data_IF_697132093952
#
_entry.id   IF_697132093952
#
_cell.length_a   1.000
_cell.length_b   1.000
_cell.length_c   1.000
_cell.angle_alpha   90.00
_cell.angle_beta   90.00
_cell.angle_gamma   90.00
#
_symmetry.space_group_name_H-M   'P 1'
#
loop_
_entity.id
_entity.type
_entity.pdbx_description
1 polymer ?
#
# COMPACT_ATOMS: atom_id res chain seq x y z
N UNK A 1 -1.21 -4.74 0.84
CA UNK A 1 -2.40 -3.91 1.01
C UNK A 1 -2.60 -3.09 -0.55
N UNK A 2 -1.34 -2.49 -1.47
CA UNK A 2 -1.59 -1.97 -2.87
C UNK A 2 -2.58 -2.85 -3.70
N UNK A 3 -1.68 -4.13 -3.99
CA UNK A 3 -2.55 -4.94 -4.64
C UNK A 3 -3.54 -5.08 -4.63
N UNK A 4 -3.87 -5.52 -3.45
CA UNK A 4 -5.24 -5.90 -2.56
C UNK A 4 -6.35 -5.46 -3.07
N UNK A 5 -6.10 -3.64 -2.94
CA UNK A 5 -7.08 -2.39 -2.86
C UNK A 5 -7.23 -2.52 -4.69
N UNK A 6 -6.31 -2.43 -5.56
CA UNK A 6 -6.56 -2.84 -6.53
C UNK A 6 -7.37 -3.74 -7.53
N UNK A 7 -6.97 -4.83 -7.14
CA UNK A 7 -7.85 -5.77 -7.16
C UNK A 7 -9.17 -5.89 -6.60
N UNK A 8 -9.79 -5.50 -5.74
CA UNK A 8 -10.51 -5.17 -5.33
C UNK A 8 -11.67 -4.31 -5.94
N UNK A 9 -10.70 -2.80 -6.57
CA UNK A 9 -11.44 -2.07 -7.13
C UNK A 9 -11.84 -2.16 -8.72
N UNK A 10 -11.21 -2.94 -9.17
CA UNK A 10 -10.93 -3.78 -10.61
C UNK A 10 -12.13 -4.60 -10.54
N UNK A 11 -12.67 -5.66 -9.36
CA UNK A 11 -13.26 -6.54 -9.46
C UNK A 11 -12.57 -7.78 -9.84
N UNK A 12 -11.22 -8.02 -9.56
CA UNK A 12 -10.79 -8.67 -9.71
C UNK A 12 -10.90 -10.07 -9.28
N UNK A 13 -11.43 -11.52 -9.51
CA UNK A 13 -11.51 -12.90 -8.14
C UNK A 13 -9.85 -13.12 -8.89
N UNK A 14 -9.21 -13.98 -7.76
CA UNK A 14 -8.16 -14.82 -7.99
C UNK A 14 -7.75 -15.75 -6.92
N UNK A 15 -7.45 -17.19 -6.94
CA UNK A 15 -6.68 -17.26 -6.12
C UNK A 15 -5.69 -17.17 -5.60
N UNK A 16 -6.30 -17.01 -3.64
CA UNK A 16 -5.38 -16.64 -3.09
C UNK A 16 -4.39 -17.35 -1.90
N UNK A 17 -3.43 -16.52 -2.02
CA UNK A 17 -2.42 -17.96 -1.25
C UNK A 17 -1.44 -17.03 0.07
N UNK A 18 -2.10 -17.07 0.85
CA UNK A 18 -1.71 -16.27 2.15
C UNK A 18 -0.43 -17.34 2.51
N UNK A 19 0.81 -16.71 2.43
CA UNK A 19 1.74 -16.25 3.11
C UNK A 19 2.26 -16.01 4.52
N UNK A 20 3.44 -17.20 5.79
CA UNK A 20 3.94 -16.05 6.35
C UNK A 20 5.73 -15.66 6.14
N UNK A 21 5.84 -14.36 6.72
CA UNK A 21 7.34 -14.40 5.35
C UNK A 21 8.25 -14.77 6.61
N UNK A 22 8.04 -15.76 7.86
CA UNK A 22 9.13 -16.33 8.28
C UNK A 22 8.98 -17.83 7.79
N UNK A 23 8.26 -17.89 7.02
CA UNK A 23 7.91 -19.68 6.25
C UNK A 23 7.23 -19.53 5.12
N UNK A 24 7.86 -19.07 4.27
CA UNK A 24 8.04 -18.84 2.65
C UNK A 24 7.90 -19.90 1.95
N UNK A 25 7.08 -20.67 1.25
CA UNK A 25 6.98 -21.98 0.46
C UNK A 25 7.85 -21.47 -0.40
N UNK A 26 8.31 -22.72 -1.42
CA UNK A 26 9.23 -23.11 -2.22
C UNK A 26 8.66 -22.64 -3.39
N UNK A 27 7.09 -22.47 -3.64
CA UNK A 27 6.31 -21.78 -4.73
C UNK A 27 6.23 -20.41 -4.80
N UNK A 28 6.68 -19.71 -3.63
CA UNK A 28 6.70 -18.41 -4.03
C UNK A 28 8.00 -18.07 -4.81
N UNK A 29 9.32 -18.85 -4.41
CA UNK A 29 10.46 -18.61 -5.54
C UNK A 29 10.06 -19.18 -6.46
N UNK A 30 9.24 -19.80 -7.02
CA UNK A 30 9.33 -20.63 -8.26
C UNK A 30 8.37 -19.43 -8.92
N UNK A 31 7.95 -18.77 -8.38
CA UNK A 31 6.89 -17.96 -9.48
C UNK A 31 7.76 -16.30 -9.07
N UNK A 32 8.61 -16.03 -8.04
CA UNK A 32 9.48 -14.50 -7.83
C UNK A 32 11.06 -15.28 -7.25
N UNK A 33 11.95 -14.66 -8.46
CA UNK A 33 13.38 -15.39 -7.44
C UNK A 33 13.78 -14.57 -5.85
N UNK A 34 13.10 -12.92 -6.31
CA UNK A 34 12.96 -12.01 -4.99
C UNK A 34 12.17 -12.72 -4.10
N UNK A 35 11.42 -13.59 -3.86
CA UNK A 35 10.74 -14.02 -2.65
C UNK A 35 10.01 -13.18 -1.53
N UNK A 36 9.33 -11.77 -2.23
CA UNK A 36 9.00 -10.47 -1.60
C UNK A 36 7.65 -11.02 -2.15
N UNK A 37 6.82 -10.30 -1.25
CA UNK A 37 5.20 -10.36 -1.77
C UNK A 37 4.84 -8.78 -1.59
N UNK A 38 3.81 -8.67 -2.67
CA UNK A 38 3.25 -9.64 -3.30
C UNK A 38 3.58 -9.89 -4.60
N UNK A 39 3.00 -11.06 -5.37
CA UNK A 39 3.37 -11.94 -6.53
C UNK A 39 1.64 -11.95 -7.16
N UNK A 40 1.79 -11.44 -8.85
CA UNK A 40 1.02 -12.37 -9.16
C UNK A 40 1.08 -13.15 -10.58
N UNK A 41 0.46 -14.25 -10.55
CA UNK A 41 0.83 -15.28 -11.61
C UNK A 41 -0.52 -14.86 -12.61
N UNK A 42 -0.51 -14.88 -13.70
CA UNK A 42 -1.46 -14.31 -15.17
C UNK A 42 -1.57 -16.17 -15.22
N UNK A 43 -2.57 -16.57 -16.03
CA UNK A 43 -3.40 -17.51 -16.32
C UNK A 43 -2.59 -18.07 -17.70
N UNK A 44 -1.67 -16.98 -18.14
CA UNK A 44 -0.49 -17.08 -19.14
C UNK A 44 0.83 -17.53 -18.52
N UNK A 45 0.89 -17.73 -17.81
CA UNK A 45 2.29 -18.35 -16.40
C UNK A 45 2.89 -17.16 -16.23
N UNK A 46 2.93 -15.79 -16.59
CA UNK A 46 3.48 -14.26 -16.96
C UNK A 46 3.17 -14.07 -15.40
N UNK A 47 4.51 -13.65 -14.24
CA UNK A 47 4.47 -13.07 -13.30
C UNK A 47 4.64 -11.54 -13.26
N UNK A 48 3.94 -10.81 -11.58
CA UNK A 48 3.78 -9.51 -11.72
C UNK A 48 4.16 -9.89 -10.28
N UNK A 49 5.80 -8.91 -9.89
CA UNK A 49 6.14 -8.95 -8.32
C UNK A 49 6.29 -7.76 -7.89
N UNK A 50 6.01 -7.01 -8.64
CA UNK A 50 5.87 -5.46 -7.77
C UNK A 50 4.58 -4.77 -7.28
N UNK A 51 4.66 -4.33 -6.07
CA UNK A 51 3.10 -4.36 -5.65
C UNK A 51 2.46 -3.22 -6.60
N UNK A 52 2.84 -2.07 -7.06
CA UNK A 52 2.87 -1.00 -7.85
C UNK A 52 2.61 -1.53 -9.39
N UNK A 53 3.46 -2.22 -9.98
CA UNK A 53 2.77 -3.27 -11.59
C UNK A 53 1.43 -4.28 -11.11
N UNK A 54 1.08 -4.60 -10.00
CA UNK A 54 0.54 -5.53 -10.08
C UNK A 54 -1.10 -4.46 -10.14
N UNK A 55 -1.00 -3.12 -9.42
CA UNK A 55 -2.06 -2.11 -8.82
C UNK A 55 -2.43 -1.42 -10.55
N UNK A 56 -1.72 -1.41 -11.38
CA UNK A 56 -0.97 -1.24 -12.78
C UNK A 56 -1.73 -1.61 -13.67
N UNK A 57 -2.14 -3.19 -14.04
CA UNK A 57 -2.33 -4.17 -14.41
C UNK A 57 -3.60 -4.45 -14.13
N UNK A 58 -4.27 -4.25 -13.01
CA UNK A 58 -5.39 -4.40 -12.55
C UNK A 58 -6.09 -3.22 -13.00
N UNK A 59 -5.92 -2.03 -12.79
CA UNK A 59 -6.54 -0.71 -13.52
C UNK A 59 -6.64 -0.89 -15.42
N UNK A 60 -5.87 -1.36 -15.37
CA UNK A 60 -6.12 -1.38 -17.07
C UNK A 60 -7.38 -2.66 -17.79
N UNK A 61 -7.41 -3.35 -16.33
CA UNK A 61 -8.64 -4.48 -16.44
C UNK A 61 -9.86 -3.88 -16.51
N UNK A 62 -10.38 -2.38 -15.95
CA UNK A 62 -11.08 -1.85 -15.46
C UNK A 62 -10.95 -0.39 -16.61
N UNK A 63 -12.86 -0.12 -16.04
CA UNK A 63 -12.70 1.66 -16.25
C UNK A 63 -12.58 2.21 -15.20
N UNK A 64 -10.95 3.11 -15.00
CA UNK A 64 -11.07 3.81 -13.95
C UNK A 64 -10.62 5.37 -14.31
N UNK A 65 -11.04 6.00 -12.59
CA UNK A 65 -10.46 7.66 -12.80
C UNK A 65 -9.62 7.93 -11.71
N UNK A 66 -8.78 6.84 -11.52
CA UNK A 66 -8.01 7.06 -10.75
C UNK A 66 -6.37 7.16 -11.43
N UNK A 67 -6.33 7.59 -12.89
CA UNK A 67 -5.42 7.61 -13.70
C UNK A 67 -5.67 9.12 -14.45
N UNK A 68 -6.93 9.62 -14.34
CA UNK A 68 -7.11 10.11 -14.78
C UNK A 68 -6.77 11.61 -14.72
N UNK A 69 -6.02 11.87 -13.39
CA UNK A 69 -5.16 13.42 -13.21
C UNK A 69 -4.20 13.53 -13.18
N UNK A 70 -3.58 14.05 -13.71
CA UNK A 70 -1.95 14.49 -13.58
C UNK A 70 -0.69 13.41 -13.11
N UNK A 71 -1.23 12.30 -14.17
CA UNK A 71 -0.72 10.81 -13.99
C UNK A 71 0.99 10.79 -13.54
N UNK A 72 1.76 11.79 -14.43
CA UNK A 72 2.84 11.59 -14.05
C UNK A 72 3.48 12.18 -12.72
N UNK A 73 2.59 13.52 -12.39
CA UNK A 73 2.96 13.68 -10.97
C UNK A 73 2.25 12.97 -9.81
N UNK A 74 1.48 12.00 -10.29
CA UNK A 74 1.41 10.64 -9.26
C UNK A 74 2.83 9.89 -9.30
N UNK A 75 3.27 9.76 -10.13
CA UNK A 75 3.92 8.66 -10.59
C UNK A 75 5.17 9.15 -9.61
N UNK A 76 5.61 10.67 -10.06
CA UNK A 76 6.58 10.78 -8.74
C UNK A 76 6.86 11.23 -7.41
N UNK A 77 4.89 11.51 -7.26
CA UNK A 77 4.73 11.13 -5.85
C UNK A 77 5.11 9.87 -5.11
N UNK A 78 4.44 8.71 -6.11
CA UNK A 78 5.10 7.79 -5.31
C UNK A 78 6.34 7.02 -5.36
N UNK A 79 7.10 7.54 -6.34
CA UNK A 79 8.52 7.29 -6.75
C UNK A 79 9.30 7.90 -5.26
N UNK A 80 8.67 9.16 -4.82
CA UNK A 80 9.18 9.79 -3.58
C UNK A 80 9.08 9.07 -2.39
N UNK A 81 8.15 8.53 -2.09
CA UNK A 81 7.12 7.69 -1.20
C UNK A 81 7.96 6.34 -0.74
N UNK A 82 8.15 5.53 -2.09
CA UNK A 82 8.98 4.42 -2.56
C UNK A 82 10.24 4.60 -1.96
N UNK A 83 11.05 5.54 -2.55
CA UNK A 83 12.67 5.49 -2.84
C UNK A 83 13.15 6.43 -1.41
N UNK A 84 12.11 7.88 -1.21
CA UNK A 84 12.69 8.50 -0.08
C UNK A 84 12.24 8.12 1.14
N UNK A 85 10.63 8.26 1.73
CA UNK A 85 9.71 8.40 2.20
C UNK A 85 9.79 7.01 3.42
N UNK A 86 10.03 5.63 2.57
CA UNK A 86 9.88 4.57 2.96
C UNK A 86 11.29 3.87 3.61
N UNK A 87 12.44 4.34 3.37
CA UNK A 87 13.92 4.18 3.86
C UNK A 87 13.95 4.80 5.57
N UNK A 88 13.61 6.05 5.40
CA UNK A 88 13.19 6.75 6.47
C UNK A 88 12.30 6.05 7.64
N UNK A 89 11.08 5.73 7.11
CA UNK A 89 9.85 5.24 8.05
C UNK A 89 10.65 3.70 8.67
N UNK A 90 11.23 2.90 7.59
CA UNK A 90 11.74 1.84 7.99
C UNK A 90 13.19 2.03 9.29
N UNK A 91 13.51 2.97 9.34
CA UNK A 91 14.26 3.47 10.22
C UNK A 91 14.06 3.99 11.72
N UNK A 92 13.02 4.94 11.17
CA UNK A 92 11.73 5.16 12.49
C UNK A 92 11.02 4.18 13.11
N UNK A 93 10.18 2.97 12.35
CA UNK A 93 9.70 2.38 12.69
C UNK A 93 10.87 1.39 13.93
N UNK A 94 11.94 1.12 13.52
CA UNK A 94 13.02 0.02 13.99
C UNK A 94 14.14 1.17 14.40
N UNK A 95 13.95 1.53 14.92
CA UNK A 95 15.15 2.89 15.23
C UNK A 95 16.49 2.17 16.58
N UNK A 96 15.38 0.91 17.03
CA UNK A 96 16.54 0.66 17.63
C UNK A 96 17.51 -0.38 17.51
N UNK A 97 17.44 -0.44 15.83
CA UNK A 97 18.48 -1.45 14.81
C UNK A 97 19.38 -0.01 14.12
N UNK A 98 19.13 1.12 14.56
CA UNK A 98 19.62 2.29 14.08
C UNK A 98 19.81 3.20 14.60
N UNK A 99 21.30 2.90 15.92
CA UNK A 99 21.23 3.89 16.79
C UNK A 99 22.44 4.76 16.38
N UNK A 100 22.43 4.95 15.19
CA UNK A 100 23.55 6.40 15.12
C UNK A 100 22.81 7.75 14.88
N UNK A 101 21.24 7.83 15.38
CA UNK A 101 20.92 8.78 15.37
C UNK A 101 19.59 8.45 16.19
N UNK A 102 19.08 9.63 17.07
CA UNK A 102 18.12 9.49 17.89
C UNK A 102 16.97 9.40 16.78
N UNK A 103 15.83 8.77 17.61
CA UNK A 103 14.63 9.04 17.35
C UNK A 103 13.85 9.71 16.51
N UNK A 104 13.78 11.10 17.15
CA UNK A 104 13.11 12.03 16.34
C UNK A 104 13.43 12.24 15.20
N UNK A 105 15.07 12.13 15.06
CA UNK A 105 15.80 12.36 13.91
C UNK A 105 14.88 11.70 12.86
N UNK A 106 15.29 10.56 13.03
CA UNK A 106 14.14 9.97 11.99
C UNK A 106 12.77 10.03 11.51
N UNK A 107 11.87 10.42 12.83
CA UNK A 107 10.63 10.73 12.75
C UNK A 107 10.57 12.38 11.96
N UNK A 108 11.53 13.07 12.19
CA UNK A 108 11.84 14.33 11.73
C UNK A 108 11.79 14.31 10.09
N UNK A 109 12.40 12.83 9.59
CA UNK A 109 12.66 13.22 8.10
C UNK A 109 11.60 12.60 7.08
N UNK A 110 10.60 11.56 7.85
CA UNK A 110 9.66 11.44 7.67
C UNK A 110 8.71 12.25 7.32
N UNK A 111 8.66 13.36 8.72
CA UNK A 111 7.62 15.03 8.62
C UNK A 111 7.63 15.92 7.45
N UNK A 112 9.83 16.11 7.42
CA UNK A 112 9.44 16.63 6.11
C UNK A 112 8.68 16.36 5.15
N UNK A 113 8.84 14.81 4.57
CA UNK A 113 7.85 14.31 3.40
C UNK A 113 6.41 14.51 3.58
N UNK A 114 5.97 13.92 4.18
CA UNK A 114 4.48 13.71 5.06
C UNK A 114 4.04 15.58 4.90
N UNK A 115 4.43 16.54 5.29
CA UNK A 115 4.32 17.93 5.42
C UNK A 115 3.90 18.44 3.98
N UNK A 116 4.53 17.61 2.80
CA UNK A 116 3.84 18.06 2.03
C UNK A 116 2.64 17.39 1.46
N UNK A 117 2.35 16.67 1.85
CA UNK A 117 0.74 15.56 1.92
C UNK A 117 -0.07 16.30 2.53
N UNK A 118 -0.38 16.54 4.28
CA UNK A 118 -0.26 17.42 4.95
C UNK A 118 -1.07 18.86 4.32
N UNK A 119 0.02 19.75 3.82
CA UNK A 119 -0.38 20.85 3.23
C UNK A 119 -1.48 20.72 1.54
N UNK A 120 -0.86 19.71 1.20
CA UNK A 120 -1.74 19.23 -0.14
C UNK A 120 -3.36 19.13 0.03
N UNK A 121 -3.29 17.80 1.20
CA UNK A 121 -4.64 17.78 2.56
C UNK A 121 -5.63 19.00 3.14
N UNK A 122 -4.67 19.70 3.35
CA UNK A 122 -5.74 21.33 4.06
C UNK A 122 -6.74 21.96 3.10
N UNK A 123 -6.51 22.08 1.67
CA UNK A 123 -7.42 22.58 0.32
C UNK A 123 -8.12 21.11 -0.27
N UNK A 124 -7.63 19.67 -0.11
CA UNK A 124 -8.49 18.71 -0.53
C UNK A 124 -8.84 17.52 0.17
N UNK A 125 -9.84 16.52 -0.77
CA UNK A 125 -10.22 15.65 0.18
C UNK A 125 -8.86 14.71 -0.42
N UNK A 126 -8.59 14.49 -1.51
CA UNK A 126 -7.73 13.42 -1.47
C UNK A 126 -6.42 13.97 -2.11
N UNK A 127 -5.30 13.35 -2.21
CA UNK A 127 -3.94 13.86 -3.14
C UNK A 127 -4.10 15.02 -4.33
N UNK A 128 -4.59 14.60 -5.31
CA UNK A 128 -4.84 15.05 -6.56
C UNK A 128 -6.00 15.53 -6.17
N UNK A 129 -7.01 15.94 -5.68
CA UNK A 129 -8.23 16.68 -5.42
C UNK A 129 -9.44 15.85 -4.63
N UNK A 130 -11.10 15.99 -4.84
CA UNK A 130 -11.98 15.93 -4.62
C UNK A 130 -12.08 14.25 -4.83
N UNK A 131 -11.51 13.52 -5.39
CA UNK A 131 -11.21 12.06 -5.66
C UNK A 131 -10.42 11.19 -5.72
N UNK A 132 -10.47 10.22 -4.86
CA UNK A 132 -9.19 8.65 -5.33
C UNK A 132 -8.44 9.24 -6.26
N UNK A 133 -7.03 8.83 -6.10
CA UNK A 133 -6.37 8.76 -7.28
C UNK A 133 -5.62 7.32 -7.19
N UNK A 134 -4.69 7.17 -8.08
CA UNK A 134 -3.69 5.36 -7.72
C UNK A 134 -2.87 6.22 -6.63
N UNK A 135 -2.18 7.43 -6.62
CA UNK A 135 -1.48 8.07 -5.86
C UNK A 135 -1.71 7.96 -4.11
N UNK A 136 -3.07 8.16 -3.88
CA UNK A 136 -3.49 7.88 -2.78
C UNK A 136 -3.34 6.43 -2.55
N UNK A 137 -4.16 5.45 -3.15
CA UNK A 137 -3.96 3.65 -2.61
C UNK A 137 -2.67 3.46 -2.81
N UNK A 138 -1.58 4.16 -3.42
CA UNK A 138 -0.31 3.47 -3.48
C UNK A 138 0.56 4.28 -2.00
N UNK A 139 0.45 5.34 -1.81
CA UNK A 139 0.87 5.76 -0.74
C UNK A 139 0.38 5.37 0.99
N UNK A 140 -1.06 5.29 0.74
CA UNK A 140 -2.02 4.93 2.05
C UNK A 140 -1.27 4.06 3.04
N UNK A 141 -0.59 2.57 2.54
CA UNK A 141 0.38 1.73 3.45
C UNK A 141 0.83 2.07 4.17
N UNK A 142 1.71 2.57 3.83
CA UNK A 142 3.37 3.46 4.47
C UNK A 142 2.93 4.78 5.39
N UNK A 143 1.92 5.53 5.01
CA UNK A 143 1.18 6.43 6.15
C UNK A 143 0.70 5.75 7.10
N UNK A 144 0.10 4.99 6.97
CA UNK A 144 -0.89 4.39 7.83
C UNK A 144 0.63 3.75 8.61
N UNK A 145 1.43 3.08 8.23
CA UNK A 145 2.33 2.66 9.34
C UNK A 145 3.19 3.18 9.92
N UNK A 146 3.09 4.73 9.51
CA UNK A 146 3.90 6.30 10.51
C UNK A 146 2.64 6.01 11.31
N UNK A 147 1.75 6.29 10.99
CA UNK A 147 1.38 6.78 12.35
C UNK A 147 0.44 6.12 13.31
N UNK A 148 0.65 4.83 12.87
CA UNK A 148 1.00 3.70 14.02
C UNK A 148 2.10 3.61 14.99
N UNK A 149 3.20 4.18 14.58
CA UNK A 149 4.33 4.22 15.41
C UNK A 149 3.89 5.08 16.40
N UNK A 150 3.47 6.42 16.07
CA UNK A 150 2.38 7.16 17.21
C UNK A 150 1.64 7.92 16.79
N UNK A 151 0.79 7.23 17.14
CA UNK A 151 -0.79 8.29 16.79
C UNK A 151 -0.83 9.48 17.22
N UNK A 152 -0.96 9.68 18.37
CA UNK A 152 -0.78 10.68 19.06
C UNK A 152 -0.05 11.88 18.54
N UNK A 153 0.84 11.88 18.15
CA UNK A 153 1.77 12.49 17.50
C UNK A 153 1.31 12.82 16.15
N UNK A 154 1.18 11.87 15.12
CA UNK A 154 0.26 11.90 14.05
C UNK A 154 -0.97 12.82 13.93
N UNK A 155 -1.90 12.58 14.73
CA UNK A 155 -2.75 13.10 15.09
C UNK A 155 -2.90 14.78 15.59
N UNK A 156 -1.58 14.84 15.88
CA UNK A 156 -1.78 16.74 16.67
C UNK A 156 -0.94 17.35 15.28
N UNK A 157 0.12 16.59 14.93
CA UNK A 157 1.05 16.99 13.81
C UNK A 157 0.79 17.40 12.17
N UNK A 158 -0.34 16.44 11.80
CA UNK A 158 -0.68 15.99 10.73
C UNK A 158 -2.03 15.68 10.72
N UNK A 159 -2.77 16.81 11.28
CA UNK A 159 -4.30 16.27 10.77
C UNK A 159 -5.07 16.11 9.71
N UNK A 160 -4.65 17.47 8.79
CA UNK A 160 -5.12 16.42 6.90
C UNK A 160 -5.17 15.43 6.69
N UNK A 161 -4.23 14.84 6.73
CA UNK A 161 -3.24 13.21 6.80
C UNK A 161 -4.23 12.56 7.51
N UNK A 162 -4.48 12.80 9.01
CA UNK A 162 -5.20 11.71 9.80
C UNK A 162 -6.79 11.83 9.29
N UNK A 163 -7.00 12.81 8.90
CA UNK A 163 -8.69 12.50 8.31
C UNK A 163 -8.45 12.04 7.34
N UNK A 164 -7.78 12.38 6.32
CA UNK A 164 -7.27 11.23 4.88
C UNK A 164 -7.36 9.62 4.98
N UNK A 165 -6.64 9.67 5.94
CA UNK A 165 -6.09 8.04 6.31
C UNK A 165 -7.40 7.60 7.50
N UNK A 166 -8.17 8.38 8.30
CA UNK A 166 -9.79 7.63 8.78
C UNK A 166 -10.59 7.81 7.44
N UNK A 167 -10.66 8.79 6.61
CA UNK A 167 -11.23 8.58 4.99
C UNK A 167 -11.49 7.39 4.57
N UNK A 168 -9.74 6.86 4.37
CA UNK A 168 -9.74 5.43 3.79
C UNK A 168 -10.26 4.26 4.40
N UNK A 169 -9.65 4.24 6.60
CA UNK A 169 -10.20 3.26 6.95
C UNK A 169 -11.62 2.93 7.12
N UNK A 170 -12.08 4.21 6.99
CA UNK A 170 -14.26 3.90 6.93
C UNK A 170 -14.07 3.37 5.38
N UNK A 171 -13.38 3.10 4.48
CA UNK A 171 -14.20 2.96 3.48
C UNK A 171 -14.03 1.47 3.06
N UNK A 172 -15.54 1.44 2.17
CA UNK A 172 -15.94 -0.35 1.89
C UNK A 172 -14.79 -0.77 1.30
N UNK A 173 -13.94 -0.16 0.62
CA UNK A 173 -12.52 -0.47 -0.29
C UNK A 173 -11.60 -0.89 0.43
N UNK A 174 -11.03 -0.09 1.74
CA UNK A 174 -10.17 -0.49 2.73
C UNK A 174 -10.24 -1.96 3.17
N UNK A 175 -12.14 -1.63 3.48
CA UNK A 175 -12.12 -2.96 4.73
C UNK A 175 -12.36 -4.05 4.46
N UNK A 176 -12.73 -4.42 2.94
CA UNK A 176 -12.90 -5.51 2.07
C UNK A 176 -11.35 -6.14 2.45
N UNK A 177 -10.54 -5.55 2.12
CA UNK A 177 -9.13 -6.24 1.88
C UNK A 177 -8.34 -6.51 3.32
N UNK A 178 -9.00 -6.14 4.35
CA UNK A 178 -8.33 -6.26 5.81
C UNK A 178 -8.91 -7.71 6.62
N UNK A 179 -9.53 -8.42 5.48
CA UNK A 179 -10.08 -10.02 6.62
C UNK A 179 -8.74 -10.55 6.41
N UNK A 180 -8.20 -11.22 7.34
CA UNK A 180 -7.02 -12.42 7.57
C UNK A 180 -7.85 -13.51 6.97
N UNK A 181 -6.66 -14.19 5.96
CA UNK A 181 -6.96 -15.81 5.60
C UNK A 181 -5.74 -16.67 6.41
N UNK A 182 -6.14 -17.77 6.46
CA UNK A 182 -5.37 -18.49 6.88
C UNK A 182 -3.80 -19.54 5.92
N UNK A 183 -3.14 -19.23 6.43
CA UNK A 183 -1.41 -19.58 5.98
C UNK A 183 -2.27 -21.16 4.75
N UNK A 184 -1.70 -20.59 3.34
CA UNK A 184 -1.52 -21.52 2.63
C UNK A 184 -0.73 -22.61 2.46
N UNK A 185 -1.59 -23.83 2.60
CA UNK A 185 -0.56 -25.18 2.31
C UNK A 185 -0.40 -25.84 0.86
N UNK A 186 0.82 -26.10 0.43
CA UNK A 186 0.71 -27.34 -0.83
C UNK A 186 -0.15 -28.50 -0.58
N UNK A 187 -1.19 -28.31 -1.94
CA UNK A 187 -1.90 -29.30 -2.32
C UNK A 187 -3.82 -29.28 -2.02
N UNK A 188 -3.79 -28.07 -1.09
CA UNK A 188 -5.11 -27.63 -0.33
C UNK A 188 -5.96 -27.17 -1.26
N UNK A 189 -7.29 -26.95 -1.05
CA UNK A 189 -8.18 -26.19 -2.16
C UNK A 189 -8.11 -24.83 -2.28
N UNK A 190 -8.17 -24.97 -3.76
CA UNK A 190 -7.85 -23.28 -3.87
C UNK A 190 -8.72 -22.53 -3.50
N UNK A 191 -8.25 -21.21 -2.64
CA UNK A 191 -9.09 -20.36 -1.98
C UNK A 191 -9.44 -19.24 -3.04
N UNK A 192 -10.18 -19.03 -3.74
CA UNK A 192 -11.09 -18.53 -4.37
C UNK A 192 -11.59 -17.13 -4.01
N UNK A 193 -11.15 -15.81 -4.19
CA UNK A 193 -11.38 -15.02 -3.89
C UNK A 193 -11.47 -13.77 -4.64
N UNK A 194 -12.75 -12.56 -4.57
CA UNK A 194 -12.92 -11.76 -4.85
C UNK A 194 -13.10 -10.48 -3.37
N UNK A 195 -12.05 -9.52 -3.69
CA UNK A 195 -11.93 -8.75 -2.30
C UNK A 195 -13.31 -7.44 -2.27
N UNK A 196 -13.69 -7.46 -3.59
CA UNK A 196 -15.08 -6.76 -3.46
C UNK A 196 -15.99 -7.17 -3.45
N UNK A 197 -16.69 -7.70 -1.85
CA UNK A 197 -18.36 -7.95 -0.93
C UNK A 197 -18.24 -6.95 -1.16
N UNK A 198 -19.42 -7.11 -2.09
CA UNK A 198 -20.70 -5.69 -1.82
C UNK A 198 -21.80 -6.29 -1.27
#
# INVERSE_FOLDING_TARGET
MRARMALAYANITIELREILLSDRPDELYTASSKGTVPVLQLPNGSVIDESFDIMKWALEQTKTDWLDINFEDQLLMIKVNDEEFKPWLNKYKYHQRHPERAYEYYQNKCVEILSKYEQTLSNNLFLFGKKPQISDVAILPLVRQFAHVDLTFFMKNLPHLNRWLETWKASTLFQSIMKKYDKWEPGQTPLIVNFNHK
#
